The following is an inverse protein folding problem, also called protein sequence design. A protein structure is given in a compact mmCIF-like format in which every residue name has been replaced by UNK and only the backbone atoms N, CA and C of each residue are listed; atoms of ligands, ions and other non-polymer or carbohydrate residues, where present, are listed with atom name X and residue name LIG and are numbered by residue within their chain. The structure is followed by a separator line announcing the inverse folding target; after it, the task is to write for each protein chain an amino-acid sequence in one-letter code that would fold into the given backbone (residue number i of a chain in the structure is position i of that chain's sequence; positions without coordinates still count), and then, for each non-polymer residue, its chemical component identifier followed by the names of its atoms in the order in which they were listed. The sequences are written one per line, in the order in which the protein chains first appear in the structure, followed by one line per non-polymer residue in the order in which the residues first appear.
data_IF_416859525427
#
_entry.id   IF_416859525427
#
_cell.length_a   1.000
_cell.length_b   1.000
_cell.length_c   1.000
_cell.angle_alpha   90.00
_cell.angle_beta   90.00
_cell.angle_gamma   90.00
#
_symmetry.space_group_name_H-M   'P 1'
#
loop_
_entity.id
_entity.type
_entity.pdbx_description
1 polymer ?
#
# COMPACT_ATOMS: atom_id res chain seq x y z
N UNK A 1 -10.82 8.09 -4.64
CA UNK A 1 -11.25 9.54 -5.08
C UNK A 1 -10.57 8.69 -6.66
N UNK A 2 -11.52 7.86 -7.60
CA UNK A 2 -11.21 7.94 -8.74
C UNK A 2 -11.13 9.23 -9.50
N UNK A 3 -10.08 10.71 -9.91
CA UNK A 3 -9.86 10.99 -10.10
C UNK A 3 -9.93 11.12 -11.74
N UNK A 4 -11.08 11.51 -12.03
CA UNK A 4 -10.72 11.79 -13.83
C UNK A 4 -9.39 12.15 -14.81
N UNK A 5 -8.67 13.37 -13.78
CA UNK A 5 -7.62 14.07 -14.39
C UNK A 5 -6.52 12.72 -14.53
N UNK A 6 -6.20 11.42 -13.16
CA UNK A 6 -5.48 10.92 -13.64
C UNK A 6 -5.57 10.29 -15.01
N UNK A 7 -6.37 9.87 -15.29
CA UNK A 7 -7.12 8.74 -16.52
C UNK A 7 -6.39 9.70 -17.40
N UNK A 8 -7.32 11.07 -17.99
CA UNK A 8 -6.93 11.90 -18.78
C UNK A 8 -5.94 12.72 -19.25
N UNK A 9 -4.83 12.93 -17.75
CA UNK A 9 -3.35 13.44 -17.43
C UNK A 9 -2.49 12.39 -17.01
N UNK A 10 -2.18 11.13 -16.89
CA UNK A 10 -1.78 10.59 -15.91
C UNK A 10 -0.21 11.05 -15.93
N UNK A 11 0.33 11.40 -17.30
CA UNK A 11 1.77 11.65 -16.80
C UNK A 11 1.97 13.19 -16.08
N UNK A 12 1.51 13.83 -16.90
CA UNK A 12 1.35 15.13 -16.40
C UNK A 12 1.25 15.37 -14.48
N UNK A 13 0.18 14.44 -14.13
CA UNK A 13 -0.57 14.32 -12.66
C UNK A 13 0.84 13.74 -12.26
N UNK A 14 1.62 12.29 -12.56
CA UNK A 14 2.39 11.66 -12.33
C UNK A 14 3.97 12.66 -11.91
N UNK A 15 4.26 13.19 -12.78
CA UNK A 15 5.31 14.29 -12.93
C UNK A 15 5.25 14.92 -12.01
N UNK A 16 4.08 15.65 -11.84
CA UNK A 16 3.78 17.14 -10.47
C UNK A 16 3.86 16.29 -9.31
N UNK A 17 2.95 14.67 -8.83
CA UNK A 17 3.23 14.35 -7.48
C UNK A 17 4.65 13.47 -7.43
N UNK A 18 5.79 13.42 -8.22
CA UNK A 18 6.81 12.90 -8.30
C UNK A 18 7.43 14.44 -7.42
N UNK A 19 7.37 15.55 -8.44
CA UNK A 19 8.08 16.98 -8.08
C UNK A 19 7.70 17.08 -6.46
N UNK A 20 6.32 16.95 -6.24
CA UNK A 20 5.78 17.08 -4.99
C UNK A 20 6.12 16.14 -3.40
N UNK A 21 6.46 15.14 -3.81
CA UNK A 21 6.96 13.77 -2.72
C UNK A 21 8.30 14.68 -2.28
N UNK A 22 9.46 14.70 -3.68
CA UNK A 22 11.12 15.21 -3.55
C UNK A 22 11.07 16.53 -3.01
N UNK A 23 9.90 17.12 -2.66
CA UNK A 23 10.23 19.05 -2.68
C UNK A 23 10.51 18.66 -0.87
N UNK A 24 11.90 19.77 -0.62
CA UNK A 24 12.64 19.60 0.76
C UNK A 24 11.90 20.29 1.26
N UNK A 25 11.28 19.59 2.69
CA UNK A 25 10.63 19.47 3.77
C UNK A 25 11.45 20.83 4.57
N UNK A 26 10.52 21.80 5.62
CA UNK A 26 11.23 22.56 6.48
C UNK A 26 10.73 22.57 7.93
N UNK A 27 11.73 21.97 8.83
CA UNK A 27 11.76 21.56 9.94
C UNK A 27 11.09 22.69 10.78
N UNK A 28 9.72 22.56 11.60
CA UNK A 28 9.03 23.39 11.96
C UNK A 28 9.41 24.27 13.44
N UNK A 29 10.48 23.99 13.78
CA UNK A 29 11.34 24.74 14.80
C UNK A 29 12.69 25.25 14.77
N UNK A 30 13.15 25.57 13.70
CA UNK A 30 14.50 26.13 13.21
C UNK A 30 13.76 26.79 12.01
N UNK A 31 13.24 26.18 10.56
CA UNK A 31 13.09 26.07 9.70
C UNK A 31 14.08 26.04 8.43
N UNK A 32 15.05 25.07 9.23
CA UNK A 32 15.54 24.42 8.01
C UNK A 32 15.52 23.32 7.15
N UNK A 33 15.92 23.43 5.94
CA UNK A 33 15.31 22.66 5.14
C UNK A 33 15.88 21.16 5.26
N UNK A 34 15.34 20.27 5.61
CA UNK A 34 15.49 18.94 5.83
C UNK A 34 15.82 17.96 4.42
N UNK A 35 16.65 16.81 4.69
CA UNK A 35 17.35 16.24 3.71
C UNK A 35 16.55 15.40 3.57
N UNK A 36 15.74 14.62 2.67
CA UNK A 36 15.77 12.96 2.52
C UNK A 36 16.78 12.49 2.32
N UNK A 37 16.28 11.14 2.98
CA UNK A 37 17.38 9.92 3.25
C UNK A 37 17.10 8.90 2.30
N UNK A 38 18.53 8.03 2.04
CA UNK A 38 18.08 7.44 0.83
C UNK A 38 17.27 6.05 1.48
N UNK A 39 16.82 5.14 0.50
CA UNK A 39 16.02 3.87 1.23
C UNK A 39 16.73 3.17 1.91
N UNK A 40 18.22 3.42 1.47
CA UNK A 40 19.18 2.39 2.07
C UNK A 40 19.52 2.43 3.55
N UNK A 41 19.50 3.97 3.89
CA UNK A 41 19.90 4.16 5.19
C UNK A 41 18.44 4.35 5.97
N UNK A 42 17.24 4.70 5.67
CA UNK A 42 16.24 4.97 6.02
C UNK A 42 15.91 3.84 7.06
N UNK A 43 16.22 2.68 7.20
CA UNK A 43 15.59 1.59 8.02
C UNK A 43 16.63 2.02 9.49
N UNK A 44 17.30 3.00 9.77
CA UNK A 44 17.88 3.46 11.00
C UNK A 44 16.76 4.24 12.10
N UNK A 45 16.02 4.88 11.20
CA UNK A 45 15.04 5.92 11.42
C UNK A 45 13.62 5.35 11.76
N UNK A 46 13.52 3.92 10.76
CA UNK A 46 12.53 3.48 10.67
C UNK A 46 11.71 2.43 12.46
N UNK A 47 10.33 1.99 12.25
CA UNK A 47 10.32 0.61 13.52
C UNK A 47 10.48 -0.28 12.54
N UNK A 48 10.50 -1.28 13.42
CA UNK A 48 10.59 -2.82 12.85
C UNK A 48 9.35 -3.14 11.97
N UNK A 49 8.06 -2.04 12.47
CA UNK A 49 6.70 -2.60 11.71
C UNK A 49 6.94 -1.62 10.36
N UNK A 50 7.34 -1.09 10.13
CA UNK A 50 7.67 -0.07 9.12
C UNK A 50 8.64 -0.44 8.27
N UNK A 51 9.39 -1.02 8.31
CA UNK A 51 10.70 -1.81 7.49
C UNK A 51 10.02 -3.25 7.34
N UNK A 52 8.98 -3.82 8.16
CA UNK A 52 8.62 -5.08 7.54
C UNK A 52 7.27 -4.57 6.34
N UNK A 53 6.49 -3.47 6.74
CA UNK A 53 5.60 -3.04 5.83
C UNK A 53 6.27 -2.55 4.33
N UNK A 54 7.31 -1.95 4.01
CA UNK A 54 8.16 -1.75 3.05
C UNK A 54 9.00 -3.03 2.39
N UNK A 55 9.54 -4.23 3.01
CA UNK A 55 9.72 -5.45 2.74
C UNK A 55 8.32 -6.49 2.41
N UNK A 56 6.95 -5.92 2.35
CA UNK A 56 5.97 -6.34 1.75
C UNK A 56 5.32 -5.28 0.73
N UNK A 57 6.04 -4.37 0.35
CA UNK A 57 6.10 -3.49 -0.42
C UNK A 57 4.24 -2.97 -0.52
N UNK A 58 3.69 -3.38 0.76
CA UNK A 58 2.63 -2.54 1.27
C UNK A 58 2.63 -0.80 1.39
N UNK A 59 3.56 -0.38 2.17
CA UNK A 59 3.53 0.78 2.40
C UNK A 59 4.83 1.30 2.19
N UNK A 60 5.44 2.45 1.44
CA UNK A 60 6.56 3.30 1.36
C UNK A 60 6.64 4.47 2.43
N UNK A 61 7.39 4.47 3.33
CA UNK A 61 7.94 5.52 3.82
C UNK A 61 9.22 6.19 3.23
N UNK A 62 8.70 8.06 3.60
CA UNK A 62 9.72 8.93 3.53
C UNK A 62 10.32 9.38 4.57
N UNK A 63 11.79 8.95 4.61
CA UNK A 63 12.31 9.83 5.91
C UNK A 63 12.84 11.07 5.79
N UNK A 64 12.54 12.42 6.43
CA UNK A 64 13.01 13.63 6.33
C UNK A 64 13.94 13.45 7.78
N UNK A 65 15.24 13.88 7.47
CA UNK A 65 15.87 14.31 8.62
C UNK A 65 16.59 16.20 8.38
N UNK A 66 16.79 16.55 9.82
CA UNK A 66 17.35 17.61 9.77
C UNK A 66 18.47 17.37 10.28
N UNK A 67 19.73 17.18 9.51
CA UNK A 67 20.87 17.19 10.29
C UNK A 67 21.05 17.88 11.28
N UNK A 68 21.15 19.31 11.25
CA UNK A 68 21.37 20.41 12.56
C UNK A 68 20.86 19.94 14.11
N UNK A 69 19.80 19.54 14.10
CA UNK A 69 18.44 19.59 15.18
C UNK A 69 18.56 17.55 15.71
N UNK A 70 18.73 16.42 14.88
CA UNK A 70 18.45 15.61 14.66
C UNK A 70 16.47 15.11 14.56
N UNK A 71 15.86 16.72 14.10
CA UNK A 71 14.45 16.34 13.86
C UNK A 71 13.90 15.32 12.72
N UNK A 72 13.20 14.23 13.01
CA UNK A 72 12.84 13.71 11.36
C UNK A 72 11.05 13.99 11.66
N UNK A 73 10.79 13.42 10.21
CA UNK A 73 9.65 13.54 9.99
C UNK A 73 9.22 12.23 9.30
N UNK A 74 8.63 11.39 9.45
CA UNK A 74 8.35 10.10 8.63
C UNK A 74 7.12 10.14 7.65
N UNK A 75 7.39 10.32 6.58
CA UNK A 75 6.13 10.14 5.46
C UNK A 75 5.64 8.93 5.27
N UNK A 76 3.96 8.84 4.78
CA UNK A 76 3.61 7.42 4.73
C UNK A 76 3.15 8.16 3.39
N UNK A 77 3.43 6.62 1.99
CA UNK A 77 2.73 6.57 1.26
C UNK A 77 2.17 4.83 0.68
N UNK A 78 1.14 4.38 0.11
CA UNK A 78 0.38 3.33 -0.08
C UNK A 78 1.41 2.70 -1.17
N UNK A 79 2.01 1.56 -0.98
CA UNK A 79 2.77 1.14 -1.72
C UNK A 79 2.11 0.00 -3.12
N UNK A 80 2.54 -0.70 -3.99
CA UNK A 80 2.01 -1.75 -4.53
C UNK A 80 1.19 -2.99 -4.22
N UNK A 81 1.76 -3.47 -2.94
CA UNK A 81 0.85 -4.61 -2.71
C UNK A 81 -0.52 -4.44 -1.99
N UNK A 82 -1.33 -5.61 -1.95
CA UNK A 82 -2.74 -5.42 -1.55
C UNK A 82 -2.60 -6.22 -0.35
N UNK A 83 -1.68 -6.23 0.40
CA UNK A 83 -1.79 -7.06 1.82
C UNK A 83 -2.89 -5.68 2.57
N UNK A 84 -3.13 -6.42 3.70
CA UNK A 84 -4.41 -5.86 4.58
C UNK A 84 -3.75 -5.86 6.04
N UNK A 85 -4.06 -5.39 7.16
CA UNK A 85 -3.79 -5.20 8.51
C UNK A 85 -4.31 -6.16 9.15
N UNK A 86 -3.20 -6.82 9.59
CA UNK A 86 -3.16 -8.20 10.49
C UNK A 86 -3.95 -7.95 11.68
N UNK A 87 -5.06 -8.75 11.34
CA UNK A 87 -6.37 -8.42 13.45
C UNK A 87 -4.98 -8.87 14.62
N UNK A 88 -3.72 -9.50 14.47
CA UNK A 88 -3.06 -10.33 15.34
C UNK A 88 -1.72 -9.76 15.72
N UNK A 89 -1.66 -8.95 14.69
CA UNK A 89 -0.14 -8.11 14.62
C UNK A 89 -0.27 -6.88 14.56
N UNK A 90 -1.31 -6.18 13.67
CA UNK A 90 -1.66 -5.02 13.22
C UNK A 90 -0.60 -4.51 12.21
N UNK A 91 0.00 -4.92 11.63
CA UNK A 91 1.12 -4.47 10.44
C UNK A 91 0.38 -5.01 9.24
N UNK A 92 0.93 -4.29 7.91
CA UNK A 92 0.06 -4.29 6.87
C UNK A 92 0.56 -5.34 5.72
N UNK A 93 0.42 -6.71 6.23
CA UNK A 93 1.10 -7.73 6.10
C UNK A 93 0.61 -9.08 5.67
N UNK A 94 -0.71 -9.19 6.20
CA UNK A 94 -1.89 -10.03 5.45
C UNK A 94 -2.13 -10.05 4.13
N UNK A 95 -1.93 -10.74 3.14
CA UNK A 95 -2.39 -11.42 2.06
C UNK A 95 -2.85 -12.61 1.93
N UNK A 96 -3.85 -12.59 0.75
CA UNK A 96 -4.12 -13.71 -0.02
C UNK A 96 -3.37 -14.87 -0.24
N UNK A 97 -2.74 -15.86 0.40
CA UNK A 97 -1.99 -17.05 0.12
C UNK A 97 -2.72 -18.09 -1.33
N UNK A 98 -3.88 -18.46 -0.90
CA UNK A 98 -4.22 -19.17 -1.66
C UNK A 98 -5.96 -18.33 -2.01
N UNK A 99 -6.70 -19.20 -3.04
CA UNK A 99 -8.44 -18.67 -3.74
C UNK A 99 -8.91 -20.22 -3.91
N UNK A 100 -9.81 -20.64 -3.20
CA UNK A 100 -10.38 -21.93 -3.44
C UNK A 100 -12.23 -21.28 -3.82
N UNK A 101 -12.54 -21.85 -5.37
CA UNK A 101 -13.77 -21.58 -5.92
C UNK A 101 -14.45 -22.44 -5.23
N UNK A 102 -15.88 -22.05 -4.49
CA UNK A 102 -16.45 -22.81 -3.83
C UNK A 102 -17.98 -22.99 -5.05
N UNK A 103 -18.01 -21.81 -5.04
CA UNK A 103 -19.21 -21.84 -6.52
C UNK A 103 -18.69 -21.14 -7.81
N UNK A 104 -18.79 -21.89 -9.08
CA UNK A 104 -18.75 -20.74 -10.25
C UNK A 104 -19.75 -19.82 -10.32
N UNK A 105 -19.30 -18.26 -10.94
CA UNK A 105 -19.91 -17.46 -11.18
C UNK A 105 -21.21 -18.33 -12.54
N UNK A 106 -22.60 -17.90 -12.90
CA UNK A 106 -23.31 -17.89 -14.26
C UNK A 106 -23.96 -16.60 -14.28
N UNK A 107 -24.80 -16.63 -15.43
CA UNK A 107 -24.77 -15.49 -15.85
C UNK A 107 -26.09 -15.16 -14.53
N UNK A 108 -26.86 -15.99 -14.36
CA UNK A 108 -28.02 -15.70 -12.85
C UNK A 108 -28.15 -15.86 -11.93
N UNK A 109 -26.44 -16.50 -11.19
CA UNK A 109 -26.24 -16.66 -10.08
C UNK A 109 -24.56 -15.82 -10.57
N UNK A 110 -24.62 -15.61 -8.55
CA UNK A 110 -22.98 -15.01 -8.36
C UNK A 110 -22.34 -16.33 -7.46
N UNK A 111 -21.07 -16.04 -7.90
CA UNK A 111 -20.03 -16.80 -7.72
C UNK A 111 -19.19 -16.46 -6.29
N UNK A 112 -18.98 -17.70 -5.52
CA UNK A 112 -18.35 -17.87 -4.51
C UNK A 112 -16.91 -18.27 -4.61
N UNK A 113 -16.02 -17.54 -4.06
CA UNK A 113 -14.82 -17.74 -3.92
C UNK A 113 -14.31 -17.89 -2.09
N UNK A 114 -13.37 -18.70 -1.68
CA UNK A 114 -13.19 -18.77 -0.15
C UNK A 114 -11.61 -18.08 -0.36
N UNK A 115 -10.96 -17.14 0.16
CA UNK A 115 -9.85 -16.69 -0.33
C UNK A 115 -8.99 -17.34 1.30
N UNK A 116 -7.71 -17.61 1.58
CA UNK A 116 -6.92 -17.98 2.43
C UNK A 116 -6.19 -16.82 2.56
N UNK A 117 -6.35 -16.44 3.79
CA UNK A 117 -5.07 -15.02 4.17
C UNK A 117 -3.84 -15.76 5.32
N UNK A 118 -2.60 -15.21 4.60
CA UNK A 118 -1.55 -15.56 5.74
C UNK A 118 -0.62 -14.40 5.61
N UNK A 119 -0.60 -13.75 7.20
CA UNK A 119 0.38 -12.88 7.40
C UNK A 119 1.96 -13.84 7.13
N UNK A 120 2.40 -12.24 6.40
CA UNK A 120 4.35 -12.64 6.24
C UNK A 120 4.83 -13.01 7.55
N UNK A 121 4.48 -11.80 8.44
CA UNK A 121 5.33 -11.42 10.26
C UNK A 121 4.94 -12.87 11.06
N UNK A 122 3.45 -12.89 11.51
CA UNK A 122 3.46 -13.25 12.53
C UNK A 122 2.66 -14.83 12.36
N UNK A 123 2.43 -15.01 10.94
CA UNK A 123 1.92 -16.55 10.52
C UNK A 123 0.35 -16.85 10.46
N UNK A 124 0.03 -15.92 10.94
CA UNK A 124 -1.87 -15.63 11.53
C UNK A 124 -2.23 -16.04 10.13
N UNK A 125 -3.55 -17.10 10.11
CA UNK A 125 -3.99 -17.56 8.90
C UNK A 125 -5.26 -17.24 9.36
N UNK A 126 -6.29 -16.58 8.27
CA UNK A 126 -7.72 -16.56 8.21
C UNK A 126 -8.60 -17.18 6.70
N UNK A 127 -9.45 -16.84 6.95
CA UNK A 127 -9.88 -17.56 5.75
C UNK A 127 -11.28 -16.27 5.10
N UNK A 128 -11.97 -15.75 4.41
CA UNK A 128 -12.99 -14.94 3.72
C UNK A 128 -13.10 -15.09 2.61
N UNK A 129 -14.74 -15.22 2.96
CA UNK A 129 -15.44 -15.77 1.40
C UNK A 129 -15.83 -14.12 0.88
N UNK A 130 -15.70 -14.45 -0.40
CA UNK A 130 -15.71 -13.16 -1.36
C UNK A 130 -16.52 -13.83 -2.57
N UNK A 131 -17.72 -12.70 -2.75
CA UNK A 131 -18.61 -13.08 -3.76
C UNK A 131 -18.57 -12.12 -4.91
N UNK A 132 -18.47 -12.91 -6.04
CA UNK A 132 -18.05 -12.88 -7.05
C UNK A 132 -19.09 -12.24 -8.26
N UNK A 133 -18.79 -11.21 -8.68
CA UNK A 133 -20.01 -10.98 -9.65
C UNK A 133 -21.15 -11.51 -10.65
N UNK A 134 -21.56 -11.51 -11.21
CA UNK A 134 -22.06 -12.60 -12.49
C UNK A 134 -21.76 -12.66 -13.46
N UNK A 135 -21.55 -13.17 -14.58
CA UNK A 135 -21.23 -13.22 -15.98
C UNK A 135 -22.15 -12.51 -16.76
N UNK A 136 -21.00 -11.29 -17.37
CA UNK A 136 -22.06 -10.55 -18.55
C UNK A 136 -22.47 -11.51 -19.55
N UNK A 137 -23.60 -11.80 -20.21
CA UNK A 137 -24.00 -11.81 -21.64
C UNK A 137 -22.78 -11.82 -22.94
N UNK A 138 -22.64 -12.44 -23.45
CA UNK A 138 -21.83 -12.02 -24.29
C UNK A 138 -22.55 -10.97 -25.62
N UNK A 139 -22.09 -10.00 -26.37
CA UNK A 139 -23.35 -9.16 -26.98
C UNK A 139 -22.87 -10.06 -28.21
N UNK A 140 -24.57 -10.48 -28.89
CA UNK A 140 -25.16 -11.20 -29.86
C UNK A 140 -24.59 -10.41 -30.80
N UNK A 141 -23.61 -10.65 -31.82
CA UNK A 141 -23.44 -10.57 -33.31
C UNK A 141 -24.40 -10.27 -33.78
#
# INVERSE_FOLDING_TARGET
FNSLIKVYYPFYVEKRMNKLRHKPRINPNNGNKMKLISEDDEDEYLSDKQIEEEAMHAVDYDVWLDEETGYKKIEKYDGSSLAVECPSCGYRTLRVENEEVIRTATVEQEGELLNYYKCSYCGHRERRTVITNKLRESPKV
#
